data_IF_911347117940
#
_entry.id   IF_911347117940
#
_cell.length_a   1.000
_cell.length_b   1.000
_cell.length_c   1.000
_cell.angle_alpha   90.00
_cell.angle_beta   90.00
_cell.angle_gamma   90.00
#
_symmetry.space_group_name_H-M   'P 1'
#
loop_
_entity.id
_entity.type
_entity.pdbx_description
1 polymer ?
#
# COMPACT_ATOMS: atom_id res chain seq x y z
N UNK A 1 12.91 25.02 -12.52
CA UNK A 1 12.19 23.58 -12.97
C UNK A 1 10.69 23.51 -11.59
N UNK A 2 9.30 24.10 -11.44
CA UNK A 2 8.42 24.47 -10.59
C UNK A 2 7.91 23.27 -10.90
N UNK A 3 7.71 21.99 -10.15
CA UNK A 3 7.25 21.17 -9.82
C UNK A 3 5.72 20.89 -9.91
N UNK A 4 4.73 20.77 -10.63
CA UNK A 4 3.52 20.96 -9.88
C UNK A 4 3.02 19.68 -9.39
N UNK A 5 2.94 20.27 -7.71
CA UNK A 5 2.21 19.09 -6.92
C UNK A 5 0.63 19.20 -7.59
N UNK A 6 0.43 18.21 -8.63
CA UNK A 6 -1.15 17.77 -8.63
C UNK A 6 -1.90 17.61 -7.60
N UNK A 7 -2.52 18.45 -7.08
CA UNK A 7 -3.05 17.88 -6.00
C UNK A 7 -4.64 17.12 -6.14
N UNK A 8 -4.31 16.26 -6.31
CA UNK A 8 -5.84 15.45 -6.58
C UNK A 8 -7.02 15.55 -4.92
N UNK A 9 -7.77 16.34 -5.42
CA UNK A 9 -8.51 16.54 -4.26
C UNK A 9 -9.47 15.63 -4.34
N UNK A 10 -10.27 15.20 -3.12
CA UNK A 10 -10.84 14.37 -3.04
C UNK A 10 -10.41 12.86 -2.35
N UNK A 11 -8.85 12.43 -2.46
CA UNK A 11 -8.25 11.49 -2.00
C UNK A 11 -7.51 12.04 -0.49
N UNK A 12 -7.31 11.59 0.40
CA UNK A 12 -6.52 11.24 1.31
C UNK A 12 -5.06 10.84 1.33
N UNK A 13 -4.34 11.60 1.67
CA UNK A 13 -2.61 12.21 1.53
C UNK A 13 -2.37 10.76 1.82
N UNK A 14 -1.60 9.61 1.77
CA UNK A 14 -0.59 9.22 3.13
C UNK A 14 0.56 8.99 2.65
N UNK A 15 1.59 9.10 3.64
CA UNK A 15 2.95 9.20 3.63
C UNK A 15 3.69 8.06 2.80
N UNK A 16 4.63 7.95 2.31
CA UNK A 16 5.52 7.47 1.57
C UNK A 16 6.12 6.55 2.68
N UNK A 17 6.80 6.74 4.06
CA UNK A 17 7.36 6.26 4.64
C UNK A 17 6.27 6.25 5.82
N UNK A 18 6.12 5.21 6.15
CA UNK A 18 5.07 5.34 7.46
C UNK A 18 5.60 5.66 9.16
N UNK A 19 5.21 5.81 10.11
CA UNK A 19 5.62 6.17 11.60
C UNK A 19 6.26 5.00 11.76
N UNK A 20 7.65 4.93 12.62
CA UNK A 20 7.95 4.45 13.55
C UNK A 20 6.95 3.59 14.11
N UNK A 21 7.59 2.40 14.26
CA UNK A 21 6.24 0.93 14.54
C UNK A 21 4.95 0.39 13.50
N UNK A 22 5.10 1.36 12.57
CA UNK A 22 3.86 1.46 11.54
C UNK A 22 4.29 0.72 11.02
N UNK A 23 3.52 -0.09 9.79
CA UNK A 23 3.40 -0.87 8.59
C UNK A 23 2.18 -0.65 7.48
N UNK A 24 3.20 -0.64 5.96
CA UNK A 24 1.84 -0.03 5.30
C UNK A 24 1.69 -1.26 4.16
N UNK A 25 0.77 -1.27 3.84
CA UNK A 25 0.60 -2.16 2.51
C UNK A 25 -0.23 -1.81 1.62
N UNK A 26 0.13 -1.71 0.16
CA UNK A 26 -0.47 -0.37 -0.60
C UNK A 26 0.11 -1.00 -1.78
N UNK A 27 -1.08 -1.00 -2.73
CA UNK A 27 -1.04 -0.98 -4.26
C UNK A 27 -1.01 -0.12 -5.27
N UNK A 28 -0.05 0.02 -6.39
CA UNK A 28 -0.04 1.28 -7.19
C UNK A 28 -0.78 0.75 -8.34
N UNK A 29 -2.27 1.46 -7.95
CA UNK A 29 -3.44 1.46 -9.82
C UNK A 29 -2.76 2.00 -10.76
N UNK A 30 -1.75 2.48 -10.89
CA UNK A 30 -1.41 3.05 -12.01
C UNK A 30 -0.42 2.03 -12.97
N UNK A 31 -0.19 0.79 -12.11
CA UNK A 31 0.78 -0.18 -12.28
C UNK A 31 0.12 -1.64 -12.78
N UNK A 32 -1.23 -1.70 -11.56
CA UNK A 32 -1.80 -2.72 -11.39
C UNK A 32 -3.23 -2.55 -11.84
N UNK A 33 -3.98 -3.89 -12.11
CA UNK A 33 -5.43 -3.44 -12.59
C UNK A 33 -6.31 -3.51 -11.18
N UNK A 34 -7.04 -2.34 -11.48
CA UNK A 34 -7.88 -2.21 -9.76
C UNK A 34 -8.91 -3.56 -9.67
N UNK A 35 -9.41 -3.99 -10.47
CA UNK A 35 -10.33 -4.69 -10.10
C UNK A 35 -9.52 -6.05 -9.59
N UNK A 36 -8.61 -6.55 -10.08
CA UNK A 36 -7.24 -7.63 -9.70
C UNK A 36 -7.29 -7.40 -8.20
N UNK A 37 -6.97 -5.70 -7.98
CA UNK A 37 -6.60 -5.24 -6.50
C UNK A 37 -7.79 -5.43 -5.59
N UNK A 38 -9.12 -4.92 -6.26
CA UNK A 38 -10.01 -5.07 -5.40
C UNK A 38 -10.61 -6.75 -4.41
N UNK A 39 -10.71 -7.51 -6.01
CA UNK A 39 -10.69 -8.56 -5.44
C UNK A 39 -9.74 -9.73 -4.68
N UNK A 40 -8.68 -9.10 -4.63
CA UNK A 40 -7.47 -9.56 -3.41
C UNK A 40 -7.78 -8.73 -2.24
N UNK A 41 -8.27 -7.54 -2.33
CA UNK A 41 -8.55 -6.65 -0.78
C UNK A 41 -10.08 -7.63 -0.41
N UNK A 42 -10.88 -8.11 -0.69
CA UNK A 42 -11.70 -9.19 -0.31
C UNK A 42 -11.63 -10.19 -0.01
N UNK A 43 -10.41 -11.50 -0.47
CA UNK A 43 -10.08 -12.20 -0.85
C UNK A 43 -9.32 -12.70 0.90
N UNK A 44 -8.47 -11.26 1.02
CA UNK A 44 -7.83 -11.19 2.30
C UNK A 44 -8.64 -10.77 3.52
N UNK A 45 -9.83 -9.97 3.45
CA UNK A 45 -11.26 -9.71 4.36
C UNK A 45 -10.83 -8.15 4.86
N UNK A 46 -10.00 -7.31 3.74
CA UNK A 46 -9.77 -6.39 4.13
C UNK A 46 -10.55 -4.94 2.92
N UNK A 47 -11.02 -4.15 3.18
CA UNK A 47 -11.27 -2.62 2.30
C UNK A 47 -10.70 -2.16 2.76
N UNK A 48 -10.10 -1.78 0.92
CA UNK A 48 -9.26 -0.60 0.63
C UNK A 48 -9.46 0.56 0.48
N UNK A 49 -8.59 1.15 0.71
CA UNK A 49 -8.79 2.82 0.83
C UNK A 49 -8.11 3.10 -0.83
N UNK A 50 -8.72 4.10 -1.44
CA UNK A 50 -7.94 4.65 -2.08
C UNK A 50 -7.17 6.05 -2.24
N UNK A 51 -6.13 6.24 -1.90
CA UNK A 51 -4.91 7.18 -1.69
C UNK A 51 -4.51 8.01 -2.25
N UNK A 52 -3.85 8.74 -2.12
CA UNK A 52 -2.96 9.12 -3.08
C UNK A 52 -1.24 9.47 -1.90
N UNK A 53 0.04 8.81 -2.61
CA UNK A 53 0.87 8.75 -1.88
C UNK A 53 2.14 9.66 -2.58
N UNK A 54 2.57 10.92 -2.41
CA UNK A 54 3.51 11.71 -2.78
C UNK A 54 5.28 10.65 -2.60
N UNK A 55 5.55 10.74 -3.67
CA UNK A 55 6.76 10.14 -3.69
C UNK A 55 7.70 10.87 -4.81
N UNK A 56 9.32 10.65 -4.73
CA UNK A 56 10.06 11.80 -5.55
C UNK A 56 9.68 11.84 -7.11
N UNK A 57 8.94 10.63 -7.22
CA UNK A 57 8.68 10.81 -8.65
C UNK A 57 7.73 11.59 -9.35
N UNK A 58 6.36 11.67 -8.71
CA UNK A 58 5.46 12.32 -8.36
C UNK A 58 4.44 11.76 -7.51
N UNK A 59 3.03 12.49 -7.91
CA UNK A 59 2.03 11.71 -6.88
C UNK A 59 1.32 10.26 -7.46
N UNK A 60 1.70 9.47 -6.69
CA UNK A 60 0.89 8.09 -7.01
C UNK A 60 -0.26 7.97 -6.22
N UNK A 61 -1.18 6.98 -6.89
CA UNK A 61 -2.37 6.48 -6.74
C UNK A 61 -2.59 4.95 -6.28
N UNK A 62 -2.65 4.79 -4.96
CA UNK A 62 -2.58 3.63 -4.57
C UNK A 62 -4.01 2.72 -3.46
N UNK A 63 -4.82 1.79 -3.70
CA UNK A 63 -5.33 1.01 -2.92
C UNK A 63 -4.59 0.57 -1.75
N UNK A 64 -4.59 1.47 -0.51
CA UNK A 64 -4.12 1.12 0.78
C UNK A 64 -5.02 0.08 1.20
N UNK A 65 -4.24 -1.06 1.48
CA UNK A 65 -4.92 -2.38 1.74
C UNK A 65 -4.42 -2.68 3.76
N UNK A 66 -3.27 -1.97 4.21
CA UNK A 66 -2.75 -2.19 5.57
C UNK A 66 -2.23 -0.34 5.96
N UNK A 67 -2.83 0.02 6.78
CA UNK A 67 -1.83 0.89 7.46
C UNK A 67 -1.83 0.95 9.02
N UNK A 68 -1.35 0.44 9.70
CA UNK A 68 -1.44 -0.28 10.98
C UNK A 68 0.08 -0.16 11.99
N UNK A 69 -0.07 -0.16 13.30
CA UNK A 69 0.57 -0.41 14.09
C UNK A 69 1.18 -1.77 13.81
N UNK A 70 2.71 -2.71 13.99
CA UNK A 70 2.79 -3.55 14.04
C UNK A 70 2.34 -4.44 14.79
N UNK A 71 2.18 -4.22 16.27
CA UNK A 71 1.59 -5.18 17.74
C UNK A 71 -0.32 -4.95 17.27
N UNK A 72 -0.84 -4.20 16.32
CA UNK A 72 -1.83 -4.60 16.46
C UNK A 72 -2.75 -5.30 15.12
N UNK A 73 -1.51 -5.88 14.18
CA UNK A 73 -1.99 -5.89 12.71
C UNK A 73 -3.02 -7.39 12.63
N UNK A 74 -3.95 -7.39 12.08
CA UNK A 74 -4.61 -8.94 12.12
C UNK A 74 -4.31 -9.50 11.16
N UNK A 75 -2.94 -9.54 10.35
CA UNK A 75 -1.89 -9.92 9.57
C UNK A 75 -1.20 -11.05 10.65
N UNK A 76 -1.18 -10.63 11.58
CA UNK A 76 -0.20 -11.43 12.61
C UNK A 76 -0.30 -13.11 11.95
N UNK A 77 -0.97 -13.71 11.19
CA UNK A 77 -0.97 -14.85 10.54
C UNK A 77 -0.26 -14.82 9.34
N UNK A 78 1.16 -14.43 9.68
CA UNK A 78 1.69 -13.57 8.57
C UNK A 78 2.50 -14.79 7.29
N UNK A 79 2.04 -16.12 7.40
CA UNK A 79 2.45 -17.24 6.42
C UNK A 79 1.36 -17.14 5.62
N UNK A 80 -0.37 -17.04 5.76
CA UNK A 80 -1.40 -16.70 4.92
C UNK A 80 -1.25 -15.29 3.53
N UNK A 81 -1.02 -14.39 4.61
CA UNK A 81 -0.64 -13.31 3.76
C UNK A 81 0.49 -13.17 2.62
N UNK A 82 1.66 -14.15 3.04
CA UNK A 82 2.77 -14.23 2.42
C UNK A 82 2.24 -14.94 0.68
N UNK A 83 1.79 -15.85 1.21
CA UNK A 83 1.49 -16.97 -0.10
C UNK A 83 0.05 -16.16 -0.81
N UNK A 84 -0.51 -15.43 -0.34
CA UNK A 84 -1.53 -14.46 -1.17
C UNK A 84 -0.71 -13.15 -1.98
N UNK A 85 0.32 -12.46 -1.44
CA UNK A 85 0.71 -11.46 -1.76
C UNK A 85 1.75 -12.40 -3.49
N UNK A 86 2.33 -14.04 -3.14
CA UNK A 86 2.86 -14.74 -3.96
C UNK A 86 1.79 -14.88 -5.18
N UNK A 87 0.77 -15.33 -5.16
CA UNK A 87 -0.33 -15.32 -5.87
C UNK A 87 -0.71 -13.92 -6.55
N UNK A 88 -0.94 -12.82 -5.67
CA UNK A 88 -1.18 -11.61 -6.35
C UNK A 88 0.01 -11.22 -7.43
N UNK A 89 1.26 -11.34 -7.18
CA UNK A 89 2.72 -11.22 -8.21
C UNK A 89 2.59 -11.80 -9.37
N UNK A 90 1.57 -13.05 -9.50
CA UNK A 90 1.60 -13.75 -10.68
C UNK A 90 0.53 -12.75 -11.52
N UNK A 91 -0.54 -12.31 -10.83
CA UNK A 91 -1.48 -11.87 -11.95
C UNK A 91 -1.51 -10.03 -12.12
N UNK A 92 -0.69 -9.22 -11.12
CA UNK A 92 -0.02 -8.14 -11.36
C UNK A 92 1.27 -7.89 -11.52
N UNK A 93 1.34 -6.69 -12.07
CA UNK A 93 2.68 -5.92 -11.90
C UNK A 93 3.52 -6.18 -10.25
N UNK A 94 5.07 -6.85 -9.99
CA UNK A 94 5.40 -6.90 -8.91
C UNK A 94 5.83 -5.57 -8.45
N UNK A 95 6.11 -4.53 -9.09
CA UNK A 95 6.42 -3.35 -8.81
C UNK A 95 5.23 -2.27 -8.34
N UNK A 96 3.84 -3.04 -8.82
CA UNK A 96 2.76 -2.38 -8.13
C UNK A 96 2.86 -2.53 -6.35
N UNK A 97 3.04 -3.68 -6.01
CA UNK A 97 3.01 -4.11 -4.81
C UNK A 97 3.81 -3.05 -3.82
N UNK A 98 3.36 -2.96 -2.52
CA UNK A 98 4.34 -1.86 -1.97
C UNK A 98 3.61 -1.86 -0.52
N UNK A 99 5.01 -2.92 0.55
CA UNK A 99 5.07 -2.98 1.35
C UNK A 99 5.78 -2.46 2.52
N UNK A 100 6.04 -1.00 3.17
CA UNK A 100 6.87 -0.36 3.36
C UNK A 100 6.72 -0.87 5.45
N UNK A 101 7.59 -0.42 5.71
CA UNK A 101 7.88 -0.89 7.20
C UNK A 101 8.79 0.88 7.67
N UNK A 102 7.93 1.27 8.95
CA UNK A 102 8.59 2.83 9.15
C UNK A 102 9.77 2.54 10.42
N UNK A 103 10.66 3.45 9.92
CA UNK A 103 12.20 2.79 10.47
C UNK A 103 11.46 2.35 12.23
N UNK A 104 11.83 1.65 12.33
CA UNK A 104 12.26 1.62 13.89
C UNK A 104 13.60 1.92 14.24
N UNK A 105 13.32 3.07 15.21
CA UNK A 105 14.28 3.97 16.26
C UNK A 105 15.12 2.80 16.10
N UNK A 106 16.47 2.76 15.58
CA UNK A 106 17.45 2.20 16.52
C UNK A 106 18.09 2.46 17.85
N UNK A 107 17.81 1.84 18.73
CA UNK A 107 17.81 2.20 20.06
C UNK A 107 19.80 2.40 20.10
#
# INVERSE_FOLDING_TARGET
MTTATLEVKGLRTVRYIPKSGEHQLSINLGLADASTVFEFAKQIGVQPEIVQIPSKSGIEIHALLICESLDTSPLSEGIKLSNKLDELTEQINPDAIRHVYGRTQAA
#
